data_IF_331651469157
#
_entry.id   IF_331651469157
#
_cell.length_a   1.000
_cell.length_b   1.000
_cell.length_c   1.000
_cell.angle_alpha   90.00
_cell.angle_beta   90.00
_cell.angle_gamma   90.00
#
_symmetry.space_group_name_H-M   'P 1'
#
loop_
_entity.id
_entity.type
_entity.pdbx_description
1 polymer ?
#
# COMPACT_ATOMS: atom_id res chain seq x y z
N UNK A 1 -14.50 28.46 -21.65
CA UNK A 1 -13.62 28.04 -20.83
C UNK A 1 -14.23 26.77 -20.28
N UNK A 2 -14.10 25.81 -20.86
CA UNK A 2 -14.21 24.48 -20.42
C UNK A 2 -13.47 24.17 -19.39
N UNK A 3 -14.45 23.62 -17.89
CA UNK A 3 -13.68 23.49 -16.69
C UNK A 3 -13.51 21.93 -16.83
N UNK A 4 -12.14 22.08 -16.79
CA UNK A 4 -11.77 20.67 -17.04
C UNK A 4 -11.79 20.07 -15.11
N UNK A 5 -12.92 18.77 -15.13
CA UNK A 5 -12.98 18.41 -14.31
C UNK A 5 -11.89 17.41 -13.93
N UNK A 6 -10.95 17.34 -13.16
CA UNK A 6 -9.74 16.11 -13.12
C UNK A 6 -10.61 15.05 -12.23
N UNK A 7 -10.78 14.21 -12.74
CA UNK A 7 -11.28 12.96 -12.64
C UNK A 7 -10.17 12.06 -12.32
N UNK A 8 -9.51 12.69 -11.19
CA UNK A 8 -8.29 11.23 -10.60
C UNK A 8 -8.82 9.86 -10.41
N UNK A 9 -8.96 9.05 -11.65
CA UNK A 9 -8.96 7.50 -11.40
C UNK A 9 -9.05 7.46 -10.03
N UNK A 10 -9.27 6.32 -9.15
CA UNK A 10 -9.08 5.39 -7.83
C UNK A 10 -7.83 4.83 -8.23
N UNK A 11 -6.92 4.94 -7.59
CA UNK A 11 -5.92 3.95 -7.46
C UNK A 11 -5.87 2.71 -7.62
N UNK A 12 -5.50 1.98 -8.79
CA UNK A 12 -5.33 0.16 -8.97
C UNK A 12 -5.27 -0.14 -7.70
N UNK A 13 -6.36 -1.37 -7.92
CA UNK A 13 -6.37 -2.10 -6.62
C UNK A 13 -4.82 -2.95 -6.29
N UNK A 14 -4.37 -2.91 -5.06
CA UNK A 14 -3.37 -3.27 -4.94
C UNK A 14 -2.69 -5.00 -5.17
N UNK A 15 -1.98 -5.15 -6.11
CA UNK A 15 -1.39 -6.87 -6.09
C UNK A 15 -0.15 -7.02 -6.13
N UNK A 16 0.16 -7.86 -6.06
CA UNK A 16 1.85 -8.58 -5.66
C UNK A 16 2.69 -7.97 -6.92
N UNK A 17 1.87 -7.72 -8.05
CA UNK A 17 2.62 -7.75 -9.46
C UNK A 17 2.88 -6.12 -9.70
N UNK A 18 2.14 -4.99 -9.22
CA UNK A 18 2.05 -3.78 -9.56
C UNK A 18 2.67 -3.28 -8.39
N UNK A 19 3.05 -3.99 -7.25
CA UNK A 19 4.55 -3.36 -6.06
C UNK A 19 5.56 -3.70 -6.72
N UNK A 20 5.85 -2.27 -7.07
CA UNK A 20 7.78 -2.09 -7.43
C UNK A 20 8.73 -2.40 -6.51
N UNK A 21 9.16 -3.64 -6.56
CA UNK A 21 9.95 -4.35 -5.67
C UNK A 21 11.29 -3.40 -4.78
N UNK A 22 11.55 -2.64 -5.30
CA UNK A 22 13.26 -1.98 -4.95
C UNK A 22 13.83 -2.81 -4.33
N UNK A 23 13.86 -2.98 -2.88
CA UNK A 23 14.83 -3.63 -1.95
C UNK A 23 14.24 -4.81 -1.25
N UNK A 24 12.92 -4.82 -2.02
CA UNK A 24 11.68 -5.78 -1.16
C UNK A 24 11.63 -7.45 -1.55
N UNK A 25 12.42 -7.58 -3.11
CA UNK A 25 12.36 -8.15 -3.81
C UNK A 25 11.97 -9.93 -3.35
N UNK A 26 12.59 -10.12 -2.03
CA UNK A 26 12.92 -11.55 -1.21
C UNK A 26 11.24 -12.02 -0.47
N UNK A 27 10.85 -10.39 -0.19
CA UNK A 27 9.91 -10.07 0.48
C UNK A 27 8.30 -10.50 -0.24
N UNK A 28 8.65 -9.73 -1.62
CA UNK A 28 7.49 -10.58 -2.35
C UNK A 28 7.34 -11.98 -2.72
N UNK A 29 8.78 -12.49 -3.11
CA UNK A 29 8.58 -13.98 -3.31
C UNK A 29 8.31 -14.84 -2.51
N UNK A 30 8.36 -14.63 -0.83
CA UNK A 30 8.22 -15.32 0.62
C UNK A 30 6.38 -14.93 0.54
N UNK A 31 5.96 -13.63 0.32
CA UNK A 31 4.30 -13.53 0.41
C UNK A 31 3.69 -14.19 -1.14
N UNK A 32 4.08 -14.01 -2.72
CA UNK A 32 3.86 -14.91 -3.34
C UNK A 32 3.86 -16.36 -3.24
N UNK A 33 4.79 -16.78 -2.14
CA UNK A 33 4.58 -18.53 -1.47
C UNK A 33 3.41 -18.78 -1.05
N UNK A 34 3.66 -17.63 0.04
CA UNK A 34 2.49 -17.63 0.42
C UNK A 34 0.87 -17.83 0.29
N UNK A 35 0.93 -17.11 -1.07
CA UNK A 35 -0.20 -16.59 -1.89
C UNK A 35 -0.87 -18.27 -2.64
N UNK A 36 0.42 -18.79 -3.39
CA UNK A 36 0.74 -19.94 -3.56
C UNK A 36 0.30 -21.27 -2.75
N UNK A 37 0.04 -21.05 -1.66
CA UNK A 37 0.25 -22.44 -0.64
C UNK A 37 1.39 -23.27 -0.67
N UNK A 38 2.26 -22.42 -1.07
CA UNK A 38 3.92 -22.98 -1.11
C UNK A 38 4.93 -22.78 0.22
N UNK A 39 4.52 -21.70 1.14
CA UNK A 39 5.43 -21.30 1.94
C UNK A 39 5.23 -21.83 3.33
N UNK A 40 6.07 -22.58 3.90
CA UNK A 40 5.94 -23.35 5.04
C UNK A 40 5.70 -22.21 5.96
N UNK A 41 6.61 -20.86 6.11
CA UNK A 41 6.45 -19.77 6.96
C UNK A 41 4.75 -19.27 6.92
N UNK A 42 3.93 -19.80 7.47
CA UNK A 42 2.47 -19.05 7.87
C UNK A 42 2.73 -17.58 8.87
N UNK A 43 3.45 -17.18 9.75
CA UNK A 43 3.45 -15.64 10.11
C UNK A 43 4.63 -15.00 9.50
N UNK A 44 3.91 -13.72 9.43
CA UNK A 44 5.04 -12.59 8.73
C UNK A 44 4.58 -11.32 9.65
N UNK A 45 5.44 -10.58 9.55
CA UNK A 45 5.64 -8.84 10.13
C UNK A 45 6.22 -8.09 9.41
N UNK A 46 5.76 -6.91 8.69
CA UNK A 46 6.09 -6.21 7.96
C UNK A 46 6.41 -5.06 8.86
N UNK A 47 7.63 -4.13 9.14
CA UNK A 47 7.21 -2.86 9.16
C UNK A 47 8.40 -2.11 8.41
N UNK A 48 8.04 -0.92 8.89
CA UNK A 48 8.83 0.63 8.28
C UNK A 48 7.95 1.37 8.08
N UNK A 49 8.62 2.71 7.67
CA UNK A 49 8.16 4.12 7.95
C UNK A 49 6.82 4.13 6.83
N UNK A 50 6.04 5.23 6.92
CA UNK A 50 4.36 5.03 6.75
C UNK A 50 5.25 6.12 5.06
N UNK A 51 4.27 4.91 3.98
CA UNK A 51 4.45 5.36 2.69
C UNK A 51 5.21 4.02 2.12
N UNK A 52 5.76 3.36 2.86
CA UNK A 52 6.56 2.70 2.69
C UNK A 52 6.22 1.20 1.77
N UNK A 53 4.72 1.02 1.42
CA UNK A 53 3.96 0.36 1.03
C UNK A 53 3.46 -0.93 2.25
N UNK A 54 3.14 -1.01 2.97
CA UNK A 54 2.89 -1.81 3.96
C UNK A 54 1.24 -2.29 3.85
N UNK A 55 0.65 -1.37 3.65
CA UNK A 55 -0.80 -1.65 3.21
C UNK A 55 -1.12 -2.31 1.60
N UNK A 56 -0.13 -1.58 1.08
CA UNK A 56 -0.27 -2.44 -0.51
C UNK A 56 0.18 -3.64 -0.17
N UNK A 57 0.99 -4.16 0.18
CA UNK A 57 1.56 -5.41 0.88
C UNK A 57 0.56 -6.42 1.14
N UNK A 58 -0.11 -5.60 2.44
CA UNK A 58 -0.98 -6.92 3.28
C UNK A 58 -2.42 -6.96 2.44
N UNK A 59 -2.78 -5.74 1.57
CA UNK A 59 -4.12 -5.38 1.03
C UNK A 59 -3.55 -6.67 -0.52
N UNK A 60 -2.51 -6.70 -0.94
CA UNK A 60 -1.96 -7.24 -2.17
C UNK A 60 -2.70 -8.99 -1.73
N UNK A 61 -1.89 -9.28 -0.69
CA UNK A 61 -1.35 -10.51 -0.69
C UNK A 61 -2.79 -10.95 -0.63
N UNK A 62 -3.82 -10.41 0.61
CA UNK A 62 -5.44 -10.98 0.44
C UNK A 62 -6.19 -10.93 -0.86
N UNK A 63 -5.57 -10.14 -1.72
CA UNK A 63 -6.29 -10.63 -3.00
C UNK A 63 -5.84 -11.35 -4.05
N UNK A 64 -4.53 -11.72 -3.77
CA UNK A 64 -3.83 -12.89 -4.55
C UNK A 64 -4.48 -13.81 -3.44
N UNK A 65 -4.75 -14.04 -1.92
CA UNK A 65 -4.77 -15.51 -1.81
C UNK A 65 -6.80 -15.83 -2.30
N UNK A 66 -6.96 -14.90 -2.27
CA UNK A 66 -8.29 -14.92 -2.58
C UNK A 66 -8.99 -15.41 -4.20
N UNK A 67 -7.79 -14.79 -5.25
CA UNK A 67 -7.69 -15.12 -6.32
C UNK A 67 -7.42 -16.66 -6.17
N UNK A 68 -6.74 -17.42 -5.40
CA UNK A 68 -6.45 -18.70 -5.64
C UNK A 68 -7.09 -19.43 -4.35
N UNK A 69 -8.75 -19.00 -3.94
CA UNK A 69 -9.89 -19.92 -3.32
C UNK A 69 -9.22 -20.08 -2.19
N UNK A 70 -8.28 -19.08 -1.16
CA UNK A 70 -7.90 -19.02 -0.18
C UNK A 70 -8.78 -17.97 0.77
N UNK A 71 -9.83 -18.45 1.75
CA UNK A 71 -10.03 -17.79 2.50
C UNK A 71 -9.23 -16.91 3.05
N UNK A 72 -9.45 -15.55 2.80
CA UNK A 72 -8.69 -14.43 3.92
C UNK A 72 -9.26 -12.99 4.17
N UNK A 73 -8.94 -12.25 5.52
CA UNK A 73 -9.77 -11.25 5.72
C UNK A 73 -8.23 -10.12 5.92
N UNK A 74 -8.42 -8.78 5.42
CA UNK A 74 -8.06 -7.44 5.74
C UNK A 74 -8.75 -6.94 7.09
N UNK A 75 -7.96 -6.26 7.81
CA UNK A 75 -7.95 -5.37 9.06
C UNK A 75 -7.40 -4.16 9.02
N UNK A 76 -7.86 -3.27 9.02
CA UNK A 76 -6.89 -2.05 9.13
C UNK A 76 -7.04 -1.49 10.67
N UNK A 77 -6.14 -1.95 11.70
CA UNK A 77 -6.01 -1.45 12.84
C UNK A 77 -5.88 -0.33 13.33
N UNK A 78 -7.13 0.17 14.59
CA UNK A 78 -6.57 1.45 15.54
C UNK A 78 -7.58 1.41 16.67
N UNK A 79 -6.89 2.21 17.64
CA UNK A 79 -7.14 2.45 18.89
C UNK A 79 -8.87 1.68 19.76
N UNK A 80 -9.57 1.71 18.41
CA UNK A 80 -10.84 1.18 18.98
C UNK A 80 -11.61 0.31 18.02
N UNK A 81 -10.34 -0.37 17.29
CA UNK A 81 -10.50 -1.37 16.32
C UNK A 81 -11.11 -2.78 17.01
N UNK A 82 -12.08 -3.12 17.41
CA UNK A 82 -12.67 -4.28 17.42
C UNK A 82 -12.10 -5.84 16.45
N UNK A 83 -11.35 -6.82 17.21
CA UNK A 83 -10.89 -7.66 15.77
C UNK A 83 -12.22 -8.43 15.81
N UNK A 84 -13.03 -8.63 14.77
CA UNK A 84 -14.26 -9.49 14.39
C UNK A 84 -14.13 -10.56 14.95
N UNK A 85 -15.63 -11.16 15.52
CA UNK A 85 -15.59 -12.57 15.20
C UNK A 85 -15.26 -13.75 14.12
N UNK A 86 -14.61 -14.66 13.63
CA UNK A 86 -14.50 -15.27 13.12
C UNK A 86 -13.48 -15.43 12.22
N UNK A 87 -12.60 -14.08 12.36
CA UNK A 87 -11.20 -13.92 11.92
C UNK A 87 -10.31 -15.33 12.04
N UNK A 88 -10.57 -16.15 13.46
CA UNK A 88 -10.39 -17.20 13.92
C UNK A 88 -10.54 -18.65 12.64
N UNK A 89 -11.48 -18.44 12.15
CA UNK A 89 -11.86 -19.02 11.20
C UNK A 89 -11.19 -19.35 9.69
N UNK A 90 -10.65 -18.20 9.06
CA UNK A 90 -9.91 -17.66 8.38
C UNK A 90 -8.56 -18.31 7.68
N UNK A 91 -8.20 -18.42 6.54
CA UNK A 91 -7.01 -19.50 6.20
C UNK A 91 -6.11 -18.12 6.02
N UNK A 92 -6.19 -17.30 6.52
CA UNK A 92 -5.23 -16.22 5.92
C UNK A 92 -5.90 -14.63 7.13
N UNK A 93 -5.16 -14.28 8.06
CA UNK A 93 -5.17 -12.70 8.33
C UNK A 93 -4.57 -11.75 8.24
N UNK A 94 -4.73 -10.69 7.81
CA UNK A 94 -3.85 -9.63 7.67
C UNK A 94 -4.28 -8.40 7.99
N UNK A 95 -3.22 -8.32 9.43
CA UNK A 95 -3.44 -6.88 10.49
C UNK A 95 -2.61 -6.16 10.08
N UNK A 96 -3.31 -4.90 9.67
CA UNK A 96 -1.97 -3.61 9.30
C UNK A 96 -2.23 -2.51 10.70
N UNK A 97 -1.35 -1.98 10.75
CA UNK A 97 -0.97 -0.66 11.71
C UNK A 97 -1.59 -1.34 12.72
N UNK A 98 -0.74 -3.04 13.07
CA UNK A 98 -1.32 -3.71 14.22
C UNK A 98 -0.84 -3.03 15.45
N UNK A 99 0.50 -2.64 15.61
CA UNK A 99 1.09 -1.27 16.85
C UNK A 99 -0.07 0.08 17.26
N UNK A 100 -1.35 -0.11 16.68
CA UNK A 100 -2.43 1.14 16.87
C UNK A 100 -3.38 0.48 17.76
N UNK A 101 -3.32 -0.86 17.73
CA UNK A 101 -4.72 -1.82 18.66
C UNK A 101 -4.33 -1.01 20.17
N UNK A 102 -5.44 -0.76 20.34
CA UNK A 102 -5.68 -0.84 21.86
C UNK A 102 -5.77 -1.86 22.81
N UNK A 103 -5.88 -1.77 24.36
CA UNK A 103 -5.11 -3.05 24.99
C UNK A 103 -6.60 -4.03 24.75
N UNK A 104 -7.57 -3.70 24.49
CA UNK A 104 -8.48 -5.05 24.25
C UNK A 104 -8.26 -5.53 22.54
N UNK A 105 -8.14 -5.18 21.63
CA UNK A 105 -7.53 -5.31 20.52
C UNK A 105 -6.06 -6.63 20.40
N UNK A 106 -5.57 -5.75 21.08
CA UNK A 106 -4.00 -6.25 21.32
C UNK A 106 -4.28 -8.35 21.97
N UNK A 107 -5.56 -8.16 22.89
CA UNK A 107 -5.34 -9.30 23.31
C UNK A 107 -6.34 -9.99 22.59
N UNK A 108 -7.02 -9.64 22.27
CA UNK A 108 -7.57 -10.06 20.75
C UNK A 108 -6.82 -10.80 19.69
N UNK A 109 -5.85 -9.49 19.06
CA UNK A 109 -4.65 -10.23 18.29
C UNK A 109 -4.06 -11.10 18.58
N UNK A 110 -3.88 -11.50 19.88
CA UNK A 110 -3.07 -12.91 20.64
C UNK A 110 -3.97 -13.86 20.71
N UNK A 111 -5.15 -13.85 21.06
CA UNK A 111 -6.13 -14.98 20.73
C UNK A 111 -6.14 -15.49 19.46
N UNK A 112 -6.35 -14.86 18.39
CA UNK A 112 -6.00 -14.91 16.66
C UNK A 112 -5.10 -15.67 16.34
N UNK A 113 -4.40 -15.16 16.84
CA UNK A 113 -2.51 -15.55 16.54
C UNK A 113 -2.19 -16.77 16.63
N UNK A 114 -3.12 -16.94 18.13
CA UNK A 114 -2.57 -18.57 18.54
C UNK A 114 -3.54 -19.89 17.83
N UNK A 115 -5.11 -19.26 17.24
CA UNK A 115 -6.28 -19.83 16.71
C UNK A 115 -5.23 -20.14 15.48
N UNK A 116 -4.65 -18.79 14.46
CA UNK A 116 -4.56 -19.25 13.16
C UNK A 116 -3.44 -20.60 13.22
N UNK A 117 -1.94 -20.27 13.97
CA UNK A 117 -1.08 -20.82 14.32
C UNK A 117 -1.80 -22.50 14.47
N UNK A 118 -2.75 -22.46 15.34
CA UNK A 118 -3.19 -24.11 15.60
C UNK A 118 -3.92 -25.12 14.69
N UNK A 119 -4.38 -24.54 13.87
CA UNK A 119 -5.00 -24.82 12.22
C UNK A 119 -4.45 -24.33 11.39
N UNK A 120 -3.01 -24.36 11.41
CA UNK A 120 -2.04 -24.10 10.14
C UNK A 120 -2.39 -23.12 9.09
N UNK A 121 -3.24 -22.01 9.56
CA UNK A 121 -3.46 -20.94 9.33
C UNK A 121 -2.64 -19.68 9.62
N UNK A 122 -2.39 -18.28 8.36
CA UNK A 122 -1.46 -17.85 8.47
C UNK A 122 -2.02 -16.41 8.78
N UNK A 123 -1.12 -15.11 9.33
CA UNK A 123 -0.70 -14.00 10.07
C UNK A 123 0.01 -13.46 9.06
N UNK A 124 -0.25 -12.12 8.18
CA UNK A 124 0.59 -11.06 7.82
C UNK A 124 0.05 -9.64 8.47
N UNK A 125 1.38 -9.46 9.83
CA UNK A 125 1.03 -8.37 10.60
C UNK A 125 2.05 -7.10 9.96
N UNK A 126 1.05 -5.74 10.04
CA UNK A 126 2.72 -4.68 9.58
C UNK A 126 2.37 -3.42 11.38
N UNK A 127 3.28 -2.82 11.22
CA UNK A 127 3.07 -1.54 12.33
C UNK A 127 4.67 -0.65 11.94
N UNK A 128 4.77 0.08 12.70
CA UNK A 128 6.08 1.06 12.08
C UNK A 128 7.26 1.05 12.42
N UNK A 129 7.52 0.09 13.57
CA UNK A 129 8.82 -0.36 14.07
C UNK A 129 9.03 -2.11 13.92
N UNK A 130 9.90 -2.76 14.07
CA UNK A 130 10.23 -4.02 14.25
C UNK A 130 9.82 -4.43 15.76
N UNK A 131 9.26 -5.69 15.90
CA UNK A 131 8.67 -6.31 16.95
C UNK A 131 8.90 -5.45 18.44
N UNK A 132 10.76 -6.03 18.75
CA UNK A 132 11.28 -5.80 19.72
C UNK A 132 11.19 -3.88 20.19
N UNK A 133 10.63 -3.23 19.78
CA UNK A 133 10.55 -2.03 19.69
C UNK A 133 8.99 -1.11 19.77
N UNK A 134 8.01 -2.38 19.76
CA UNK A 134 6.73 -1.71 19.81
C UNK A 134 5.99 -1.47 21.26
N UNK A 135 5.72 -0.87 21.49
CA UNK A 135 4.55 -0.74 22.88
C UNK A 135 3.53 -1.69 22.85
N UNK A 136 4.13 -2.74 23.01
CA UNK A 136 2.30 -3.85 23.31
C UNK A 136 2.80 -4.89 24.11
N UNK A 137 1.88 -5.39 24.32
CA UNK A 137 2.11 -6.96 25.23
C UNK A 137 2.91 -7.45 24.71
N UNK A 138 3.70 -8.03 25.88
CA UNK A 138 5.24 -8.50 25.62
C UNK A 138 4.73 -10.09 24.78
N UNK A 139 3.50 -10.54 25.53
CA UNK A 139 2.96 -12.06 24.46
C UNK A 139 2.88 -11.58 23.16
N UNK A 140 2.49 -10.84 22.55
CA UNK A 140 1.84 -10.26 21.37
C UNK A 140 3.65 -10.21 20.59
N UNK A 141 4.58 -9.56 21.36
CA UNK A 141 5.43 -8.88 20.93
C UNK A 141 6.50 -10.34 20.26
N UNK A 142 5.94 -11.20 21.55
CA UNK A 142 6.96 -12.12 21.23
C UNK A 142 6.74 -13.24 19.76
N UNK A 143 5.82 -13.68 19.79
CA UNK A 143 4.74 -14.47 18.54
C UNK A 143 4.98 -13.51 17.72
N UNK A 144 5.12 -12.23 17.11
CA UNK A 144 5.36 -11.58 15.89
C UNK A 144 6.99 -12.04 15.53
N UNK A 145 7.64 -11.67 16.56
CA UNK A 145 9.39 -12.30 16.11
C UNK A 145 9.37 -13.51 15.52
N UNK A 146 8.78 -14.87 16.01
CA UNK A 146 8.93 -16.45 15.81
C UNK A 146 8.83 -16.27 14.40
N UNK A 147 7.76 -15.53 13.24
CA UNK A 147 7.70 -15.14 12.25
C UNK A 147 8.82 -14.82 11.49
N UNK A 148 8.37 -14.80 9.88
CA UNK A 148 9.58 -13.61 9.07
C UNK A 148 9.73 -12.25 9.64
N UNK A 149 10.68 -11.89 9.86
CA UNK A 149 10.06 -10.28 10.03
C UNK A 149 11.14 -9.54 9.46
N UNK A 150 10.12 -9.05 8.50
CA UNK A 150 11.05 -7.72 7.37
C UNK A 150 10.75 -6.34 7.39
N UNK A 151 11.56 -5.62 6.68
CA UNK A 151 11.90 -4.24 6.70
C UNK A 151 11.22 -3.85 5.67
N UNK A 152 9.84 -3.14 5.44
CA UNK A 152 9.40 -2.81 3.88
C UNK A 152 10.51 -1.50 3.84
N UNK A 153 11.21 -1.69 2.38
CA UNK A 153 11.92 -0.53 2.22
C UNK A 153 10.94 0.32 1.31
N UNK A 154 11.01 1.37 1.54
CA UNK A 154 10.01 2.80 0.78
C UNK A 154 11.17 3.01 -0.54
N UNK A 155 10.26 3.42 -1.80
CA UNK A 155 10.96 3.93 -2.78
C UNK A 155 11.91 4.69 -2.95
N UNK A 156 13.27 5.08 -2.79
CA UNK A 156 13.76 6.18 -3.22
C UNK A 156 13.37 7.66 -4.64
N UNK A 157 13.81 8.40 -4.30
CA UNK A 157 13.02 9.53 -5.14
C UNK A 157 13.62 9.26 -7.03
N UNK A 158 15.25 8.88 -6.92
CA UNK A 158 15.22 7.93 -7.71
C UNK A 158 14.21 6.87 -8.01
N UNK A 159 14.27 5.86 -7.53
CA UNK A 159 13.34 4.96 -7.91
C UNK A 159 12.12 4.98 -8.44
N UNK A 160 11.24 6.15 -7.92
CA UNK A 160 10.15 6.85 -8.29
C UNK A 160 10.21 7.54 -9.15
N UNK A 161 11.21 8.49 -9.56
CA UNK A 161 11.26 8.89 -11.20
C UNK A 161 11.04 7.66 -12.12
N UNK A 162 12.40 6.61 -12.01
CA UNK A 162 11.82 5.19 -12.62
C UNK A 162 11.04 4.74 -12.78
N UNK A 163 10.66 4.05 -11.82
CA UNK A 163 8.69 3.80 -11.71
C UNK A 163 7.86 4.18 -12.74
N UNK A 164 7.64 5.88 -12.50
CA UNK A 164 7.02 7.07 -13.05
C UNK A 164 7.72 6.97 -14.82
N UNK A 165 8.93 6.64 -15.07
CA UNK A 165 9.70 6.41 -16.26
C UNK A 165 8.58 5.30 -17.60
N UNK A 166 8.78 4.11 -16.84
CA UNK A 166 8.88 2.46 -17.19
C UNK A 166 7.05 2.99 -17.34
N UNK A 167 6.38 3.41 -16.52
CA UNK A 167 4.66 3.33 -16.61
C UNK A 167 4.35 4.50 -17.57
N UNK A 168 5.54 5.38 -17.58
CA UNK A 168 4.95 6.43 -19.38
C UNK A 168 4.83 5.53 -20.29
N UNK A 169 6.68 4.75 -20.24
CA UNK A 169 7.26 4.13 -21.51
C UNK A 169 5.79 2.95 -21.89
N UNK A 170 5.22 2.43 -21.19
CA UNK A 170 4.56 1.33 -21.36
C UNK A 170 3.23 1.62 -21.96
N UNK A 171 2.72 2.56 -21.29
CA UNK A 171 1.59 4.01 -22.02
C UNK A 171 2.33 4.79 -23.34
N UNK A 172 3.01 3.97 -23.86
CA UNK A 172 3.66 4.62 -25.49
C UNK A 172 3.73 6.23 -25.88
N UNK A 173 4.39 6.88 -23.99
CA UNK A 173 4.74 8.33 -24.38
C UNK A 173 6.19 8.44 -23.11
N UNK A 174 6.95 9.52 -24.08
CA UNK A 174 8.20 9.72 -23.33
C UNK A 174 7.83 10.87 -22.24
N UNK A 175 8.45 10.11 -20.77
CA UNK A 175 8.48 11.36 -19.92
C UNK A 175 9.94 12.27 -19.71
N UNK A 176 9.59 13.01 -19.72
CA UNK A 176 10.84 14.10 -19.77
C UNK A 176 11.70 14.46 -17.97
N UNK A 177 12.67 13.83 -17.89
CA UNK A 177 13.28 14.25 -16.55
C UNK A 177 12.39 15.29 -15.31
N UNK A 178 12.81 16.49 -16.01
CA UNK A 178 11.82 17.41 -15.37
C UNK A 178 10.52 17.46 -14.78
N UNK A 179 9.98 15.70 -15.64
CA UNK A 179 8.31 16.21 -15.17
C UNK A 179 8.51 15.28 -13.81
N UNK A 180 9.39 14.20 -14.06
CA UNK A 180 9.24 13.45 -13.13
C UNK A 180 9.76 14.44 -11.59
N UNK A 181 11.08 15.03 -11.70
CA UNK A 181 11.47 15.42 -10.65
C UNK A 181 10.20 17.32 -10.47
N UNK A 182 9.20 17.35 -10.80
CA UNK A 182 8.27 18.58 -10.58
C UNK A 182 7.02 17.57 -9.83
N UNK A 183 6.86 16.12 -10.39
CA UNK A 183 5.93 15.79 -9.73
C UNK A 183 6.24 15.55 -8.30
N UNK A 184 7.57 15.25 -8.46
CA UNK A 184 7.93 14.31 -6.46
C UNK A 184 8.11 15.87 -5.94
N UNK A 185 7.84 17.14 -6.57
CA UNK A 185 8.52 18.16 -5.53
C UNK A 185 6.64 18.39 -5.21
N UNK A 186 6.12 18.04 -5.89
CA UNK A 186 4.60 19.24 -5.86
C UNK A 186 3.45 18.37 -5.78
N UNK A 187 3.61 17.16 -6.03
CA UNK A 187 2.61 16.15 -5.70
C UNK A 187 3.07 15.02 -4.24
N UNK A 188 1.74 14.53 -4.00
CA UNK A 188 2.36 13.42 -2.90
C UNK A 188 3.38 12.58 -2.87
N UNK A 189 3.80 12.15 -2.23
CA UNK A 189 5.34 11.29 -2.33
C UNK A 189 5.20 10.01 -2.50
N UNK A 190 3.85 9.78 -2.46
CA UNK A 190 3.76 8.35 -2.52
C UNK A 190 3.01 7.57 -4.22
N UNK A 191 3.70 6.71 -4.24
CA UNK A 191 3.66 5.83 -5.62
C UNK A 191 2.15 6.10 -6.30
N UNK A 192 1.56 5.55 -5.87
CA UNK A 192 -0.27 5.59 -6.23
C UNK A 192 -0.64 6.75 -6.65
N UNK A 193 0.08 8.17 -5.49
CA UNK A 193 -0.51 9.40 -5.74
C UNK A 193 0.13 9.66 -7.48
N UNK A 194 1.38 9.64 -7.59
CA UNK A 194 2.20 9.96 -8.32
C UNK A 194 1.72 9.60 -9.93
N UNK A 195 1.59 8.05 -9.85
CA UNK A 195 0.55 7.36 -11.02
C UNK A 195 -0.57 7.70 -11.88
N UNK A 196 -1.24 8.11 -10.56
CA UNK A 196 -2.61 8.52 -10.52
C UNK A 196 -2.74 10.25 -11.58
N UNK A 197 -1.58 10.74 -11.46
CA UNK A 197 -1.21 11.96 -11.81
C UNK A 197 -0.91 11.95 -13.35
N UNK A 198 -0.10 11.25 -13.57
CA UNK A 198 0.64 10.68 -14.86
C UNK A 198 -0.27 10.59 -15.45
N UNK A 199 -1.02 9.24 -15.13
CA UNK A 199 -2.24 8.67 -15.48
C UNK A 199 -2.98 9.93 -16.26
N UNK A 200 -3.79 11.26 -15.01
CA UNK A 200 -4.41 12.22 -16.24
C UNK A 200 -3.74 13.34 -16.53
N UNK A 201 -2.15 13.11 -16.74
CA UNK A 201 -1.75 14.16 -17.92
C UNK A 201 -1.56 12.96 -19.20
N UNK A 202 -1.18 12.02 -19.17
CA UNK A 202 -1.58 11.27 -20.56
C UNK A 202 -2.95 11.71 -20.89
N UNK A 203 -4.05 11.35 -20.27
CA UNK A 203 -5.11 11.47 -20.84
C UNK A 203 -5.63 12.96 -21.49
N UNK A 204 -4.96 14.22 -20.60
CA UNK A 204 -5.38 15.51 -21.13
C UNK A 204 -4.42 15.38 -22.04
N UNK A 205 -2.94 15.33 -22.45
CA UNK A 205 -1.89 15.38 -23.58
C UNK A 205 -2.88 14.88 -24.76
N UNK A 206 -3.12 13.61 -24.72
CA UNK A 206 -3.95 13.02 -25.98
C UNK A 206 -5.31 13.98 -26.65
N UNK A 207 -6.31 14.35 -25.12
CA UNK A 207 -7.35 15.00 -25.54
C UNK A 207 -6.98 16.26 -26.46
N UNK A 208 -5.92 17.09 -25.76
CA UNK A 208 -5.27 18.73 -26.37
C UNK A 208 -4.71 18.49 -27.63
N UNK A 209 -3.73 17.24 -27.81
CA UNK A 209 -2.88 16.90 -28.88
C UNK A 209 -1.54 17.79 -28.37
N UNK A 210 -1.19 18.09 -27.04
CA UNK A 210 -0.53 18.61 -26.19
C UNK A 210 0.60 18.10 -25.61
N UNK A 211 1.77 18.01 -25.77
CA UNK A 211 3.26 17.45 -25.46
C UNK A 211 3.12 16.83 -23.98
N UNK A 212 3.50 16.34 -23.27
CA UNK A 212 3.78 16.25 -21.38
C UNK A 212 4.71 17.18 -21.20
N UNK A 213 4.91 18.47 -20.51
CA UNK A 213 5.60 18.78 -20.40
C UNK A 213 5.54 19.62 -18.65
N UNK A 214 6.25 19.91 -18.40
CA UNK A 214 6.34 21.10 -16.88
C UNK A 214 5.39 21.57 -17.03
N UNK A 215 5.16 22.57 -17.85
CA UNK A 215 4.09 23.83 -18.03
C UNK A 215 2.34 22.75 -18.11
N UNK A 216 2.20 21.90 -18.71
CA UNK A 216 0.96 21.25 -18.86
C UNK A 216 1.22 20.23 -17.06
N UNK A 217 1.95 20.20 -16.55
CA UNK A 217 2.18 19.04 -14.99
C UNK A 217 1.72 21.12 -14.33
N UNK A 218 2.26 21.27 -14.36
CA UNK A 218 1.26 22.99 -13.29
C UNK A 218 0.41 23.25 -13.66
N UNK A 219 -0.12 23.24 -15.76
CA UNK A 219 -1.64 23.41 -15.41
C UNK A 219 -2.37 23.20 -14.64
N UNK A 220 -2.04 21.50 -14.83
CA UNK A 220 -3.07 20.52 -14.09
C UNK A 220 -3.20 20.80 -12.48
N UNK A 221 -1.68 20.32 -11.87
CA UNK A 221 -1.70 20.23 -10.75
C UNK A 221 -2.45 21.35 -9.93
N UNK A 222 -2.32 22.98 -10.21
CA UNK A 222 -2.80 24.41 -9.64
C UNK A 222 -4.58 24.03 -10.08
N UNK A 223 -4.97 23.65 -11.34
CA UNK A 223 -6.17 23.17 -11.26
C UNK A 223 -7.18 22.12 -10.03
N UNK A 224 -6.04 21.21 -10.02
CA UNK A 224 -6.62 20.18 -8.93
C UNK A 224 -6.67 20.94 -7.71
N UNK A 225 -5.32 21.90 -6.75
CA UNK A 225 -5.07 22.17 -6.30
C UNK A 225 -6.60 23.48 -5.79
N UNK A 226 -7.01 24.15 -6.84
CA UNK A 226 -8.24 25.10 -6.69
C UNK A 226 -9.43 24.22 -6.39
N UNK A 227 -9.51 23.35 -7.11
CA UNK A 227 -11.14 22.47 -6.85
C UNK A 227 -11.02 21.69 -5.36
N UNK A 228 -9.85 21.24 -4.94
CA UNK A 228 -9.86 20.76 -3.52
C UNK A 228 -9.86 22.24 -2.54
N UNK A 229 -9.92 23.09 -2.67
CA UNK A 229 -10.28 24.05 -1.86
C UNK A 229 -11.37 24.66 -1.87
N UNK A 230 -12.04 24.62 -3.11
CA UNK A 230 -13.70 25.21 -3.19
C UNK A 230 -15.04 23.72 -2.61
N UNK A 231 -14.30 22.79 -2.55
CA UNK A 231 -15.13 21.78 -2.23
C UNK A 231 -15.41 21.52 -0.47
N UNK A 232 -14.44 22.28 -0.21
CA UNK A 232 -14.40 22.75 1.29
C UNK A 232 -15.55 23.70 1.78
N UNK A 233 -15.98 25.07 0.91
CA UNK A 233 -16.51 25.93 1.38
C UNK A 233 -17.94 25.69 1.01
N UNK A 234 -18.68 24.09 1.11
CA UNK A 234 -20.16 24.08 0.39
C UNK A 234 -20.76 23.09 1.24
N UNK A 235 -19.58 22.83 2.17
CA UNK A 235 -20.15 21.74 3.65
C UNK A 235 -20.21 22.21 5.12
N UNK A 236 -21.33 23.77 4.92
CA UNK A 236 -20.83 24.32 6.42
C UNK A 236 -22.58 24.26 6.41
#
# INVERSE_FOLDING_TARGET
MRQLALDFAAPPTPTLDNFVPGRNAELLVNLGRLAAGASQERIFYLWGESGSGRTHLLRATVAALHSAGTSAAYVACGPTTGLRDGLDCMDCVALDDLDQLGAEGQETAFHLYNALRERGGALVASGAAPPVQLTLRGDLVTRLGWGLVYRVHGLSDAEKVRALTDHAAARGFPLLPEVGEYLLAHVRRDLPSLLAVLDALDRYSRETKRPVTVTLVRELVHAAGAQAAGSRIQGT
#
